data_IF_433111325511
#
_entry.id   IF_433111325511
#
_cell.length_a   1.000
_cell.length_b   1.000
_cell.length_c   1.000
_cell.angle_alpha   90.00
_cell.angle_beta   90.00
_cell.angle_gamma   90.00
#
_symmetry.space_group_name_H-M   'P 1'
#
loop_
_entity.id
_entity.type
_entity.pdbx_description
1 polymer ?
#
# COMPACT_ATOMS: atom_id res chain seq x y z
N UNK A 1 -15.17 9.60 12.29
CA UNK A 1 -15.26 8.46 11.46
C UNK A 1 -15.09 8.49 9.78
N UNK A 2 -14.63 7.84 9.03
CA UNK A 2 -14.80 8.18 7.80
C UNK A 2 -14.06 6.63 7.04
N UNK A 3 -14.96 5.91 5.58
CA UNK A 3 -14.73 5.21 4.72
C UNK A 3 -15.03 5.48 3.54
N UNK A 4 -13.70 5.02 2.84
CA UNK A 4 -13.85 5.41 0.86
C UNK A 4 -13.85 4.05 0.45
N UNK A 5 -14.66 4.14 -0.56
CA UNK A 5 -14.53 2.91 -1.20
C UNK A 5 -14.22 3.33 -2.50
N UNK A 6 -13.42 2.89 -4.00
CA UNK A 6 -12.62 3.18 -5.45
C UNK A 6 -13.05 2.01 -5.68
N UNK A 7 -14.12 1.61 -6.76
CA UNK A 7 -13.97 0.54 -8.11
C UNK A 7 -13.42 1.05 -9.20
N UNK A 8 -12.61 0.24 -9.73
CA UNK A 8 -11.65 0.77 -10.93
C UNK A 8 -11.86 -0.43 -12.11
N UNK A 9 -12.46 0.21 -13.26
CA UNK A 9 -12.27 -0.47 -14.48
C UNK A 9 -10.28 -0.68 -14.95
N UNK A 10 -10.04 -2.18 -15.09
CA UNK A 10 -8.48 -2.06 -15.47
C UNK A 10 -8.91 -2.57 -16.92
N UNK A 11 -7.97 -2.44 -17.73
CA UNK A 11 -7.76 -2.91 -18.90
C UNK A 11 -5.94 -3.58 -19.24
N UNK A 12 -5.54 -4.26 -19.09
CA UNK A 12 -4.22 -5.35 -19.67
C UNK A 12 -3.66 -4.72 -17.87
N UNK A 13 -4.32 -4.82 -16.66
CA UNK A 13 -3.34 -4.10 -15.85
C UNK A 13 -3.43 -2.94 -15.40
N UNK A 14 -3.93 -1.76 -16.65
CA UNK A 14 -3.59 -0.77 -16.40
C UNK A 14 -4.90 0.06 -16.14
N UNK A 15 -5.24 1.48 -15.33
CA UNK A 15 -6.93 1.38 -14.84
C UNK A 15 -6.89 2.56 -16.27
N UNK A 16 -8.19 2.59 -15.90
CA UNK A 16 -8.94 3.11 -17.47
C UNK A 16 -9.85 3.87 -16.66
N UNK A 17 -10.45 3.93 -15.89
CA UNK A 17 -11.64 4.49 -15.72
C UNK A 17 -12.43 4.23 -13.81
N UNK A 18 -12.56 5.11 -13.08
CA UNK A 18 -13.32 5.78 -11.74
C UNK A 18 -15.02 4.93 -11.84
N UNK A 19 -15.15 3.35 -12.16
CA UNK A 19 -16.77 3.60 -12.46
C UNK A 19 -17.95 3.74 -11.17
N UNK A 20 -16.99 3.71 -9.97
CA UNK A 20 -18.17 3.77 -8.12
C UNK A 20 -17.25 4.52 -7.37
N UNK A 21 -17.88 5.24 -6.84
CA UNK A 21 -16.78 6.22 -5.38
C UNK A 21 -17.73 5.96 -4.90
N UNK A 22 -17.41 5.47 -3.57
CA UNK A 22 -18.66 5.63 -1.88
C UNK A 22 -17.53 5.97 -0.90
N UNK A 23 -18.24 7.65 -0.62
CA UNK A 23 -17.67 7.83 0.84
C UNK A 23 -18.55 7.95 1.93
N UNK A 24 -18.33 7.28 3.23
CA UNK A 24 -19.29 7.24 4.16
C UNK A 24 -18.50 8.44 5.35
N UNK A 25 -18.41 9.68 5.62
CA UNK A 25 -18.15 10.37 6.85
C UNK A 25 -18.95 10.78 7.64
N UNK A 26 -18.91 10.69 9.20
CA UNK A 26 -19.06 11.09 9.71
C UNK A 26 -19.50 12.38 9.71
N UNK A 27 -20.86 13.25 10.17
CA UNK A 27 -21.02 14.31 10.30
C UNK A 27 -21.81 14.80 11.68
N UNK A 28 -21.77 16.31 12.07
CA UNK A 28 -22.92 16.91 12.92
C UNK A 28 -24.33 16.59 12.83
N UNK A 29 -25.47 16.12 13.81
CA UNK A 29 -26.67 15.72 13.54
C UNK A 29 -27.49 17.56 12.78
N UNK A 30 -28.07 17.10 12.18
CA UNK A 30 -28.95 18.40 11.50
C UNK A 30 -28.34 18.54 10.50
N UNK A 31 -26.92 17.85 9.93
CA UNK A 31 -26.17 18.34 8.42
C UNK A 31 -27.01 17.62 7.68
N UNK A 32 -27.39 18.48 6.25
CA UNK A 32 -28.43 17.82 5.22
C UNK A 32 -27.65 16.87 4.31
N UNK A 33 -27.65 15.81 3.59
CA UNK A 33 -26.98 15.00 3.23
C UNK A 33 -26.90 15.32 1.49
N UNK A 34 -27.86 15.85 0.75
CA UNK A 34 -27.77 15.80 -0.89
C UNK A 34 -27.95 17.47 -0.81
N UNK A 35 -28.24 18.32 -0.03
CA UNK A 35 -28.17 19.64 -0.29
C UNK A 35 -26.51 20.47 0.43
N UNK A 36 -25.84 20.00 1.46
CA UNK A 36 -24.43 20.26 1.99
C UNK A 36 -23.44 19.06 2.03
N UNK A 37 -23.65 18.69 2.66
CA UNK A 37 -22.52 17.18 2.89
C UNK A 37 -22.12 17.07 1.40
N UNK A 38 -23.06 16.10 0.19
CA UNK A 38 -22.28 15.90 -0.91
C UNK A 38 -22.16 16.69 -1.36
N UNK A 39 -22.63 17.71 -1.96
CA UNK A 39 -21.85 19.03 -3.09
C UNK A 39 -19.86 19.19 -1.87
N UNK A 40 -20.16 19.03 -0.85
CA UNK A 40 -19.10 19.74 0.01
C UNK A 40 -18.23 18.41 -0.66
N UNK A 41 -18.17 17.54 -0.14
CA UNK A 41 -17.85 15.79 -0.90
C UNK A 41 -16.96 16.13 -1.48
N UNK A 42 -17.91 16.68 -2.68
CA UNK A 42 -17.65 16.87 -4.30
C UNK A 42 -16.79 17.65 -4.44
N UNK A 43 -16.54 18.73 -4.39
CA UNK A 43 -15.51 19.79 -4.71
C UNK A 43 -14.50 19.82 -3.51
N UNK A 44 -14.15 19.24 -2.42
CA UNK A 44 -13.25 19.44 -0.89
C UNK A 44 -12.17 18.65 -1.15
N UNK A 45 -13.29 17.41 -1.61
CA UNK A 45 -12.78 15.64 -1.19
C UNK A 45 -12.53 14.87 -2.54
N UNK A 46 -13.59 14.68 -3.50
CA UNK A 46 -13.35 14.06 -4.12
C UNK A 46 -12.54 14.49 -5.53
N UNK A 47 -13.28 15.86 -6.11
CA UNK A 47 -12.29 16.72 -7.07
C UNK A 47 -11.00 16.69 -6.92
N UNK A 48 -10.49 16.78 -5.89
CA UNK A 48 -9.23 17.33 -5.23
C UNK A 48 -8.10 15.61 -5.01
N UNK A 49 -8.74 15.06 -5.35
CA UNK A 49 -8.08 13.74 -4.76
C UNK A 49 -8.28 12.99 -5.99
N UNK A 50 -9.39 12.67 -6.59
CA UNK A 50 -9.22 11.64 -7.92
C UNK A 50 -8.59 12.26 -9.45
N UNK A 51 -7.55 11.44 -9.74
CA UNK A 51 -7.16 11.76 -11.25
C UNK A 51 -7.99 12.25 -12.11
N UNK A 52 -7.59 13.49 -12.74
CA UNK A 52 -8.46 13.97 -13.69
C UNK A 52 -8.18 12.67 -15.03
N UNK A 53 -9.53 12.56 -15.78
CA UNK A 53 -9.36 11.56 -16.98
C UNK A 53 -9.70 10.30 -16.38
N UNK A 54 -9.56 9.81 -15.17
CA UNK A 54 -10.45 8.09 -14.98
C UNK A 54 -11.55 8.51 -14.62
N UNK A 55 -12.11 9.67 -14.46
CA UNK A 55 -13.47 9.66 -14.17
C UNK A 55 -14.87 10.44 -14.57
N UNK A 56 -16.17 10.34 -14.50
CA UNK A 56 -16.48 11.51 -15.08
C UNK A 56 -17.25 12.57 -13.74
N UNK A 57 -16.75 14.01 -13.46
CA UNK A 57 -16.68 14.88 -12.94
C UNK A 57 -17.86 15.58 -12.70
N UNK A 58 -18.93 15.13 -13.54
CA UNK A 58 -20.10 15.61 -13.32
C UNK A 58 -21.23 14.32 -12.55
N UNK A 59 -20.25 13.22 -12.77
CA UNK A 59 -21.02 11.86 -12.03
C UNK A 59 -22.17 11.24 -12.72
N UNK A 60 -22.14 11.55 -13.80
CA UNK A 60 -23.09 10.90 -14.63
C UNK A 60 -22.82 9.32 -14.78
N UNK A 61 -21.86 8.94 -15.39
CA UNK A 61 -20.68 7.67 -15.68
C UNK A 61 -20.42 7.10 -14.31
N UNK A 62 -19.45 7.91 -13.32
CA UNK A 62 -19.32 7.30 -12.12
C UNK A 62 -20.22 7.60 -11.20
N UNK A 63 -20.09 6.58 -10.83
CA UNK A 63 -21.77 6.63 -9.55
C UNK A 63 -21.09 6.63 -7.95
N UNK A 64 -21.66 8.06 -7.53
CA UNK A 64 -21.03 8.13 -6.31
C UNK A 64 -22.81 8.02 -5.29
N UNK A 65 -22.10 7.64 -4.49
CA UNK A 65 -22.73 7.22 -3.28
C UNK A 65 -21.94 7.84 -2.06
N UNK A 66 -22.70 9.09 -1.79
CA UNK A 66 -22.62 9.89 -0.09
C UNK A 66 -23.35 9.31 1.11
N UNK A 67 -22.55 8.90 2.30
CA UNK A 67 -23.45 8.20 2.87
C UNK A 67 -24.63 7.34 2.42
N UNK A 68 -24.57 6.26 1.80
CA UNK A 68 -25.34 5.55 1.05
C UNK A 68 -27.19 5.11 2.19
N UNK A 69 -26.29 5.17 3.61
CA UNK A 69 -27.39 4.27 4.58
C UNK A 69 -28.26 5.68 5.48
N UNK A 70 -27.84 6.84 5.07
CA UNK A 70 -28.32 8.35 5.83
C UNK A 70 -27.35 8.68 6.50
N UNK A 71 -27.83 9.14 7.88
CA UNK A 71 -27.29 9.72 8.91
C UNK A 71 -25.97 8.89 9.45
N UNK A 72 -24.64 9.51 9.21
CA UNK A 72 -24.17 8.48 10.01
C UNK A 72 -23.02 9.84 11.23
N UNK A 73 -24.05 10.04 12.06
CA UNK A 73 -23.89 10.75 13.56
C UNK A 73 -22.92 10.46 14.69
N UNK A 74 -23.40 8.98 15.02
CA UNK A 74 -22.65 8.46 16.07
C UNK A 74 -21.71 7.63 15.36
N UNK A 75 -20.48 7.60 15.79
CA UNK A 75 -19.39 6.89 14.78
C UNK A 75 -17.91 6.60 15.49
N UNK A 76 -17.09 5.91 15.05
CA UNK A 76 -15.76 5.70 15.93
C UNK A 76 -15.87 4.54 17.09
N UNK A 77 -15.21 4.45 18.18
CA UNK A 77 -15.31 3.78 19.19
C UNK A 77 -16.67 2.70 19.93
N UNK A 78 -17.53 4.11 20.50
CA UNK A 78 -19.12 4.02 20.12
C UNK A 78 -19.75 3.54 19.06
N UNK A 79 -19.38 3.29 18.33
CA UNK A 79 -20.72 2.87 17.30
C UNK A 79 -19.67 1.26 16.91
N UNK A 80 -18.70 1.09 17.26
CA UNK A 80 -17.75 0.14 16.83
C UNK A 80 -16.82 -0.40 17.81
N UNK A 81 -16.43 -1.49 18.00
CA UNK A 81 -15.40 -1.84 18.78
C UNK A 81 -14.29 -2.37 17.63
N UNK A 82 -13.18 -1.02 17.85
CA UNK A 82 -11.50 -1.03 17.09
C UNK A 82 -10.57 -2.59 17.71
N UNK A 83 -10.25 -3.08 16.94
CA UNK A 83 -9.00 -3.56 17.56
C UNK A 83 -7.77 -3.38 16.60
N UNK A 84 -6.27 -3.33 17.40
CA UNK A 84 -5.16 -3.33 16.48
C UNK A 84 -5.25 -4.57 15.14
N UNK A 85 -4.65 -4.11 13.98
CA UNK A 85 -4.54 -5.42 13.10
C UNK A 85 -5.69 -5.78 12.48
N UNK A 86 -6.99 -5.11 12.39
CA UNK A 86 -7.99 -5.45 11.59
C UNK A 86 -8.12 -4.68 10.82
N UNK A 87 -7.29 -4.12 9.96
CA UNK A 87 -6.92 -3.20 8.81
C UNK A 87 -5.69 -3.73 7.67
N UNK A 88 -5.30 -4.74 7.82
CA UNK A 88 -4.12 -5.67 7.87
C UNK A 88 -3.98 -5.30 5.87
N UNK A 89 -5.15 -5.36 5.13
CA UNK A 89 -5.09 -4.96 3.63
C UNK A 89 -5.28 -3.60 3.23
N UNK A 90 -5.96 -2.52 3.96
CA UNK A 90 -6.03 -1.34 3.91
C UNK A 90 -4.57 -0.93 4.39
N UNK A 91 -3.62 -0.81 5.14
CA UNK A 91 -2.07 -0.91 5.92
C UNK A 91 -1.70 -1.68 4.28
N UNK A 92 -2.06 -2.46 3.67
CA UNK A 92 -0.78 -2.99 2.49
C UNK A 92 -1.58 -2.46 1.35
N UNK A 93 -1.68 -3.33 0.06
CA UNK A 93 -2.46 -3.28 -1.11
C UNK A 93 -3.46 -3.24 -1.80
N UNK A 94 -4.92 -2.80 -0.53
CA UNK A 94 -5.96 -2.89 -0.92
C UNK A 94 -6.67 -4.01 -1.98
N UNK A 95 -5.98 -4.99 -1.55
CA UNK A 95 -6.17 -6.41 -2.04
C UNK A 95 -5.17 -6.91 -3.10
N UNK A 96 -4.65 -5.86 -3.91
CA UNK A 96 -3.66 -6.56 -5.16
C UNK A 96 -2.39 -6.97 -5.00
N UNK A 97 -2.34 -7.31 -3.60
CA UNK A 97 -1.40 -8.28 -3.36
C UNK A 97 -1.69 -9.46 -2.69
N UNK A 98 -0.95 -10.28 -2.65
CA UNK A 98 -1.02 -11.64 -1.36
C UNK A 98 -0.32 -11.00 -0.26
N UNK A 99 -1.40 -11.54 1.03
CA UNK A 99 -0.60 -11.12 2.64
C UNK A 99 -0.42 -12.46 3.52
N UNK A 100 0.96 -12.24 4.19
CA UNK A 100 1.46 -13.38 5.02
C UNK A 100 -0.22 -13.34 6.30
N UNK A 101 -0.36 -12.13 7.08
CA UNK A 101 -1.53 -12.46 7.94
C UNK A 101 -1.17 -12.14 8.84
N UNK A 102 0.08 -11.27 9.32
CA UNK A 102 0.90 -10.47 10.07
C UNK A 102 0.00 -9.03 10.10
N UNK A 103 -0.22 -8.25 11.12
CA UNK A 103 -0.53 -7.43 11.53
C UNK A 103 0.96 -6.38 11.86
N UNK A 104 0.89 -4.68 11.03
CA UNK A 104 1.82 -4.45 11.54
C UNK A 104 1.94 -3.17 12.97
N UNK A 105 1.01 -2.68 13.23
CA UNK A 105 0.84 -1.44 14.51
C UNK A 105 0.87 -2.77 16.05
N UNK A 106 1.98 -1.84 16.73
CA UNK A 106 2.11 -2.29 18.26
C UNK A 106 3.31 -3.41 17.74
N UNK A 107 3.91 -3.94 17.08
CA UNK A 107 5.51 -4.70 16.72
C UNK A 107 6.38 -3.83 16.98
N UNK A 108 7.46 -3.88 17.59
CA UNK A 108 8.80 -3.64 17.23
C UNK A 108 9.22 -4.19 15.71
N UNK A 109 10.69 -3.26 15.49
CA UNK A 109 11.14 -4.19 14.30
C UNK A 109 11.40 -5.55 14.62
N UNK A 110 11.99 -5.92 15.30
CA UNK A 110 12.46 -7.72 15.67
C UNK A 110 11.13 -8.70 14.72
N UNK A 111 9.73 -7.94 14.94
CA UNK A 111 9.12 -8.82 14.10
C UNK A 111 8.98 -9.09 12.91
N UNK A 112 8.96 -10.04 12.29
CA UNK A 112 9.41 -9.90 10.48
C UNK A 112 8.09 -9.98 10.23
N UNK A 113 6.63 -10.05 10.84
CA UNK A 113 5.01 -9.36 9.93
C UNK A 113 5.36 -7.67 9.80
N UNK A 114 6.12 -7.33 10.51
CA UNK A 114 6.28 -5.84 10.06
C UNK A 114 7.88 -5.28 9.16
N UNK A 115 8.85 -6.24 9.65
CA UNK A 115 10.42 -5.48 9.80
C UNK A 115 10.10 -6.30 7.94
N UNK A 116 9.83 -7.39 7.79
CA UNK A 116 9.97 -8.67 6.54
C UNK A 116 9.14 -8.11 5.36
N UNK A 117 7.43 -7.60 5.83
CA UNK A 117 6.75 -7.03 4.88
C UNK A 117 7.44 -5.42 4.55
N UNK A 118 8.21 -4.86 5.12
CA UNK A 118 8.98 -3.43 4.36
C UNK A 118 9.80 -3.67 3.75
N UNK A 119 10.58 -4.85 4.13
CA UNK A 119 12.00 -5.67 3.43
C UNK A 119 11.17 -6.07 2.05
N UNK A 120 10.04 -6.54 2.07
CA UNK A 120 9.29 -7.22 0.53
C UNK A 120 9.11 -6.14 -0.15
N UNK A 121 8.42 -4.46 0.62
CA UNK A 121 7.70 -3.67 -0.21
C UNK A 121 9.33 -3.06 -0.82
N UNK A 122 10.54 -2.86 0.23
CA UNK A 122 11.54 -1.93 -0.71
C UNK A 122 12.24 -2.86 -1.90
N UNK A 123 12.24 -3.98 -1.66
CA UNK A 123 12.84 -5.09 -2.57
C UNK A 123 11.95 -4.52 -4.12
N UNK A 124 10.86 -4.95 -3.87
CA UNK A 124 9.71 -4.76 -5.46
C UNK A 124 9.81 -3.47 -5.98
N UNK A 125 9.86 -2.11 -5.03
CA UNK A 125 10.20 -0.84 -5.44
C UNK A 125 11.45 -0.54 -6.06
N UNK A 126 12.36 -1.11 -5.72
CA UNK A 126 13.58 -1.19 -6.29
C UNK A 126 14.00 -2.29 -7.32
N UNK A 127 13.24 -3.43 -7.41
CA UNK A 127 13.22 -3.88 -8.84
C UNK A 127 12.20 -3.27 -9.90
N UNK A 128 10.85 -2.73 -9.89
CA UNK A 128 10.52 -1.87 -11.10
C UNK A 128 11.29 -0.27 -11.06
N UNK A 129 11.52 0.23 -10.17
CA UNK A 129 12.13 1.22 -10.49
C UNK A 129 13.44 1.26 -10.78
N UNK A 130 14.43 0.02 -11.29
CA UNK A 130 15.42 -0.25 -11.95
C UNK A 130 15.13 -0.49 -13.04
N UNK A 131 13.88 -0.41 -13.40
CA UNK A 131 13.50 -1.10 -14.37
C UNK A 131 13.55 -2.85 -15.38
N UNK A 132 13.52 -3.50 -14.17
CA UNK A 132 13.64 -4.95 -14.06
C UNK A 132 12.39 -5.47 -14.43
N UNK A 133 11.17 -4.41 -14.22
CA UNK A 133 10.04 -5.54 -14.20
C UNK A 133 8.81 -4.28 -14.41
N UNK A 134 7.83 -4.13 -14.92
CA UNK A 134 6.95 -3.73 -14.79
C UNK A 134 5.87 -3.72 -13.44
N UNK A 135 5.98 -4.80 -12.85
CA UNK A 135 5.56 -5.57 -11.81
C UNK A 135 6.49 -6.73 -11.42
N UNK A 136 5.43 -6.41 -9.88
CA UNK A 136 6.92 -7.40 -9.17
C UNK A 136 5.91 -7.82 -7.69
N UNK A 137 6.00 -9.00 -7.54
CA UNK A 137 5.84 -9.46 -5.95
C UNK A 137 6.67 -10.07 -5.16
N UNK A 138 6.91 -10.10 -3.75
CA UNK A 138 7.87 -10.40 -3.15
C UNK A 138 7.64 -11.05 -2.34
N UNK A 139 7.71 -12.41 -1.81
CA UNK A 139 7.43 -13.19 -0.61
C UNK A 139 8.23 -13.65 -0.27
N UNK A 140 8.69 -13.38 1.48
CA UNK A 140 9.66 -13.72 2.24
C UNK A 140 8.87 -14.85 3.11
N UNK A 141 9.43 -15.80 3.95
CA UNK A 141 8.55 -16.60 4.68
C UNK A 141 10.43 -17.02 5.74
N UNK A 142 10.05 -17.16 7.12
CA UNK A 142 10.81 -17.17 8.03
C UNK A 142 10.73 -18.49 9.06
N UNK A 143 11.53 -19.40 9.28
CA UNK A 143 10.74 -19.97 10.53
C UNK A 143 11.55 -19.22 12.25
N UNK A 144 10.49 -19.72 13.19
CA UNK A 144 11.43 -18.77 14.01
C UNK A 144 12.66 -19.18 14.50
N UNK A 145 13.50 -18.49 15.49
CA UNK A 145 14.58 -18.65 15.45
C UNK A 145 15.73 -18.66 14.44
N UNK A 146 15.18 -18.57 13.12
CA UNK A 146 16.26 -18.47 12.21
C UNK A 146 16.24 -17.53 11.68
N UNK A 147 17.78 -16.56 11.08
CA UNK A 147 18.10 -15.32 11.01
C UNK A 147 17.60 -15.27 9.48
N UNK A 148 18.36 -16.62 8.50
CA UNK A 148 17.95 -16.89 7.30
C UNK A 148 16.94 -17.30 7.20
N UNK A 149 15.84 -15.81 5.70
CA UNK A 149 14.68 -16.33 4.70
C UNK A 149 14.52 -17.96 4.94
N UNK A 150 13.71 -18.92 5.15
CA UNK A 150 13.22 -20.09 4.35
C UNK A 150 13.10 -20.56 3.32
N UNK A 151 12.75 -18.89 2.49
CA UNK A 151 12.09 -18.70 1.47
C UNK A 151 12.30 -16.77 1.05
N UNK A 152 12.48 -17.22 -0.36
CA UNK A 152 12.55 -15.76 -0.74
C UNK A 152 11.87 -16.13 -2.52
N UNK A 153 10.68 -15.32 -3.07
CA UNK A 153 9.90 -15.59 -4.38
C UNK A 153 9.52 -14.20 -4.73
N UNK A 154 9.78 -14.18 -5.96
CA UNK A 154 10.32 -12.87 -7.04
C UNK A 154 8.92 -13.47 -7.88
N UNK A 155 8.27 -12.64 -8.12
CA UNK A 155 6.83 -12.97 -9.02
C UNK A 155 6.69 -11.66 -9.92
N UNK A 156 7.23 -11.54 -11.33
CA UNK A 156 7.38 -10.78 -12.28
C UNK A 156 5.87 -10.51 -13.29
N UNK A 157 5.02 -11.51 -12.90
CA UNK A 157 3.55 -11.50 -13.62
C UNK A 157 3.89 -11.29 -15.05
N UNK A 158 5.29 -11.98 -15.60
CA UNK A 158 5.52 -12.03 -16.93
C UNK A 158 5.99 -10.49 -18.08
N UNK A 159 6.30 -9.82 -16.83
CA UNK A 159 6.14 -8.01 -17.39
C UNK A 159 7.66 -8.06 -16.87
N UNK A 160 9.10 -8.92 -16.56
CA UNK A 160 10.18 -8.63 -16.44
C UNK A 160 10.86 -8.42 -17.84
N UNK A 161 12.04 -7.69 -17.63
CA UNK A 161 12.59 -7.27 -18.74
C UNK A 161 14.03 -7.79 -18.92
N UNK A 162 14.19 -8.92 -17.99
CA UNK A 162 15.18 -9.61 -17.86
C UNK A 162 14.82 -10.70 -17.40
N UNK A 163 15.89 -12.06 -17.43
CA UNK A 163 15.54 -13.51 -16.94
C UNK A 163 15.37 -12.92 -15.55
N UNK A 164 14.48 -13.99 -15.22
CA UNK A 164 13.37 -14.05 -13.85
C UNK A 164 14.53 -14.48 -12.81
N UNK A 165 15.60 -15.27 -13.28
CA UNK A 165 16.62 -16.13 -12.48
C UNK A 165 17.66 -15.09 -12.33
N UNK A 166 17.65 -14.22 -13.11
CA UNK A 166 19.21 -13.35 -13.00
C UNK A 166 18.27 -12.18 -11.36
N UNK A 167 16.78 -11.29 -11.74
CA UNK A 167 16.72 -10.84 -10.66
C UNK A 167 16.56 -11.26 -9.41
N UNK A 168 16.22 -12.87 -8.90
CA UNK A 168 16.25 -13.94 -8.37
C UNK A 168 17.73 -13.83 -7.99
N UNK A 169 18.96 -13.74 -8.02
CA UNK A 169 20.46 -13.41 -8.10
C UNK A 169 20.46 -12.08 -7.60
N UNK A 170 20.04 -11.21 -7.98
CA UNK A 170 20.51 -9.69 -7.59
C UNK A 170 19.41 -9.55 -6.98
N UNK A 171 18.02 -9.80 -6.26
CA UNK A 171 17.83 -9.90 -4.82
C UNK A 171 18.87 -10.46 -3.71
N UNK A 172 19.24 -11.48 -4.04
CA UNK A 172 19.96 -12.27 -2.92
C UNK A 172 21.61 -11.56 -2.88
N UNK A 173 21.62 -10.77 -3.71
CA UNK A 173 23.16 -10.21 -3.88
C UNK A 173 22.82 -9.05 -3.20
N UNK A 174 21.75 -7.99 -3.19
CA UNK A 174 21.90 -6.70 -3.00
C UNK A 174 21.24 -6.27 -1.81
N UNK A 175 20.07 -7.25 -1.13
CA UNK A 175 19.58 -7.29 0.06
C UNK A 175 19.68 -8.46 1.27
N UNK A 176 20.09 -8.02 2.03
CA UNK A 176 20.34 -8.95 3.14
C UNK A 176 19.08 -8.62 4.28
N UNK A 177 18.30 -9.92 3.81
CA UNK A 177 16.85 -10.57 4.56
C UNK A 177 17.04 -10.90 5.94
N UNK A 178 18.03 -10.76 5.99
CA UNK A 178 18.04 -11.20 7.88
C UNK A 178 17.27 -10.36 8.85
N UNK A 179 16.79 -10.47 9.77
CA UNK A 179 16.10 -9.79 10.51
C UNK A 179 16.89 -8.52 11.36
N UNK A 180 17.96 -8.80 11.68
CA UNK A 180 18.74 -7.49 12.04
C UNK A 180 19.54 -7.12 10.89
N UNK A 181 19.74 -7.43 9.59
CA UNK A 181 20.34 -6.80 8.87
C UNK A 181 19.38 -5.93 8.01
N UNK A 182 17.71 -5.90 8.00
CA UNK A 182 16.62 -5.18 7.69
C UNK A 182 16.99 -3.96 8.66
N UNK A 183 16.61 -4.30 9.91
CA UNK A 183 16.73 -3.38 10.60
C UNK A 183 17.83 -2.24 10.90
N UNK A 184 18.89 -2.87 10.48
CA UNK A 184 20.10 -1.82 9.91
C UNK A 184 19.70 -1.21 9.27
N UNK A 185 19.66 -1.51 7.70
CA UNK A 185 19.61 -0.83 6.38
C UNK A 185 17.89 -0.18 6.24
N UNK A 186 17.16 -1.05 7.23
CA UNK A 186 15.95 0.55 6.63
C UNK A 186 15.76 1.20 8.28
N UNK A 187 16.81 1.56 8.94
CA UNK A 187 17.01 2.05 9.92
C UNK A 187 16.07 1.96 11.23
N UNK A 188 15.57 0.87 11.58
CA UNK A 188 14.13 0.99 11.96
C UNK A 188 14.22 1.36 13.60
N UNK A 189 15.08 1.18 14.22
CA UNK A 189 15.72 1.33 15.59
C UNK A 189 15.20 2.98 15.80
N UNK A 190 13.76 3.39 15.52
CA UNK A 190 13.44 5.43 15.74
C UNK A 190 12.16 4.88 15.78
N UNK A 191 11.45 6.23 16.40
CA UNK A 191 10.17 6.13 16.65
C UNK A 191 9.21 7.37 15.81
N UNK A 192 9.37 6.50 14.58
CA UNK A 192 8.45 6.37 13.28
C UNK A 192 7.68 5.92 12.81
N UNK A 193 7.28 5.06 13.80
CA UNK A 193 5.37 3.89 13.00
C UNK A 193 4.68 5.13 13.31
N UNK A 194 4.18 5.97 14.12
CA UNK A 194 2.89 5.95 14.41
C UNK A 194 2.44 6.85 12.57
N UNK A 195 2.90 7.58 12.20
CA UNK A 195 2.35 7.70 11.21
C UNK A 195 2.12 7.05 9.87
N UNK A 196 2.30 5.84 10.16
CA UNK A 196 1.98 4.43 9.61
C UNK A 196 0.70 3.80 9.83
N UNK A 197 0.36 4.38 11.22
CA UNK A 197 -1.21 3.52 11.68
C UNK A 197 -2.81 3.86 11.14
N UNK A 198 -2.60 4.84 10.00
CA UNK A 198 -3.22 5.46 9.24
C UNK A 198 -3.25 5.51 7.24
N UNK A 199 -3.36 5.38 6.33
CA UNK A 199 -3.55 6.02 5.37
C UNK A 199 -2.48 5.47 4.85
N UNK A 200 -2.59 3.72 5.03
CA UNK A 200 -1.25 2.69 4.71
C UNK A 200 0.27 2.72 5.40
N UNK A 201 0.56 1.64 4.95
CA UNK A 201 2.33 1.69 5.34
C UNK A 201 2.74 1.86 3.86
N UNK A 202 2.67 1.89 3.01
CA UNK A 202 3.28 2.16 1.42
C UNK A 202 2.62 3.01 0.58
N UNK A 203 3.21 3.27 -0.41
CA UNK A 203 3.48 4.33 -1.40
C UNK A 203 3.25 5.67 -0.92
N UNK A 204 3.33 5.86 0.24
CA UNK A 204 3.41 7.63 0.40
C UNK A 204 5.40 7.93 0.70
N UNK A 205 5.41 9.51 0.21
CA UNK A 205 6.43 9.66 0.70
C UNK A 205 6.59 10.51 2.03
N UNK A 206 7.54 9.60 2.35
CA UNK A 206 7.88 10.69 3.83
C UNK A 206 9.54 10.04 4.42
N UNK A 207 10.27 11.07 4.90
CA UNK A 207 11.83 10.79 5.03
C UNK A 207 11.98 9.66 5.66
N UNK A 208 10.86 9.18 7.11
CA UNK A 208 10.97 8.38 7.72
C UNK A 208 10.82 6.99 7.60
N UNK A 209 10.18 6.82 5.92
CA UNK A 209 9.68 5.58 5.24
C UNK A 209 10.41 5.12 4.69
N UNK A 210 11.82 4.51 5.02
CA UNK A 210 13.05 3.89 4.46
C UNK A 210 13.01 2.67 3.57
N UNK A 211 11.72 2.31 3.69
CA UNK A 211 11.23 0.92 2.58
C UNK A 211 10.59 1.67 1.34
N UNK A 212 10.09 2.80 1.49
CA UNK A 212 10.04 3.38 0.29
C UNK A 212 11.11 3.81 -0.76
N UNK A 213 12.55 3.91 -0.14
CA UNK A 213 14.07 4.13 -0.68
C UNK A 213 13.67 3.42 -1.85
N UNK A 214 14.25 3.71 -2.97
CA UNK A 214 14.67 3.37 -4.44
C UNK A 214 16.02 3.35 -4.57
N UNK A 215 17.17 3.38 -3.70
CA UNK A 215 18.64 3.84 -3.96
C UNK A 215 19.05 2.60 -4.48
N UNK A 216 18.68 1.42 -4.55
CA UNK A 216 19.40 0.17 -5.04
C UNK A 216 19.08 -0.02 -6.83
N UNK A 217 18.04 0.89 -7.24
CA UNK A 217 17.24 1.05 -8.24
C UNK A 217 18.49 1.45 -9.20
N UNK A 218 19.27 1.81 -9.46
CA UNK A 218 20.51 1.93 -9.98
C UNK A 218 21.92 1.16 -10.01
N UNK A 219 21.99 0.70 -8.73
CA UNK A 219 23.02 -0.60 -8.46
C UNK A 219 22.41 -1.79 -9.39
N UNK A 220 21.09 -2.17 -9.61
CA UNK A 220 20.52 -3.78 -9.77
C UNK A 220 20.28 -3.17 -11.40
N UNK A 221 20.07 -2.25 -11.69
CA UNK A 221 19.72 -1.78 -13.39
C UNK A 221 21.08 -1.97 -14.29
N UNK A 222 22.49 -1.72 -13.54
CA UNK A 222 23.67 -1.86 -13.93
C UNK A 222 24.11 -3.06 -14.15
N UNK A 223 24.05 -3.56 -12.90
CA UNK A 223 23.94 -5.34 -12.82
C UNK A 223 23.52 -6.37 -13.77
N UNK A 224 21.82 -5.63 -13.84
CA UNK A 224 21.07 -6.36 -14.94
C UNK A 224 21.94 -6.45 -16.27
N UNK A 225 22.60 -5.28 -16.70
CA UNK A 225 23.35 -5.04 -17.50
C UNK A 225 22.08 -4.22 -18.50
N UNK A 226 21.22 -3.12 -17.81
CA UNK A 226 20.07 -2.49 -18.82
C UNK A 226 20.64 -0.76 -18.56
N UNK A 227 22.20 -1.00 -18.80
CA UNK A 227 22.58 0.39 -18.76
C UNK A 227 22.54 1.33 -20.42
#
# INVERSE_FOLDING_TARGET
DGKTQVTVKYVDYKPVFITTVVLSTQHKEGIDIDTLLRPDLIDHVIKPVLPEGLYDPEFKKTKLFVNPTGKFVLGGPMGDTGLTGRKIIVDTYGGFGRHGGGAFSGKDPSKVDRSGAYAARYVAKNIVAAGLAERCEVQIAYAIGVAHPVSVMVDCFGTEHVDLALIHELVNSHFDLRPAAIIRDLRLLRPIYEKTAAYGHFGREDADFTWESVDKADVLRSDAGLV
#
